data_IF_935005931213
#
_entry.id   IF_935005931213
#
_cell.length_a   1.000
_cell.length_b   1.000
_cell.length_c   1.000
_cell.angle_alpha   90.00
_cell.angle_beta   90.00
_cell.angle_gamma   90.00
#
_symmetry.space_group_name_H-M   'P 1'
#
loop_
_entity.id
_entity.type
_entity.pdbx_description
1 polymer ?
#
# COMPACT_ATOMS: atom_id res chain seq x y z
N UNK A 1 -14.61 -12.71 -20.13
CA UNK A 1 -14.52 -13.74 -19.24
C UNK A 1 -12.59 -12.78 -18.80
N UNK A 2 -13.09 -12.74 -17.01
CA UNK A 2 -12.38 -12.08 -16.37
C UNK A 2 -10.81 -12.38 -16.54
N UNK A 3 -9.67 -12.14 -17.21
CA UNK A 3 -8.34 -12.36 -16.24
C UNK A 3 -7.51 -10.63 -16.62
N UNK A 4 -7.82 -10.06 -15.19
CA UNK A 4 -6.53 -9.02 -15.22
C UNK A 4 -5.82 -9.27 -14.06
N UNK A 5 -4.99 -10.57 -14.75
CA UNK A 5 -3.42 -10.54 -13.84
C UNK A 5 -2.96 -9.07 -13.99
N UNK A 6 -3.07 -8.01 -13.13
CA UNK A 6 -2.05 -7.21 -12.72
C UNK A 6 -0.84 -8.20 -12.13
N UNK A 7 0.47 -7.83 -13.15
CA UNK A 7 1.41 -9.14 -12.52
C UNK A 7 1.71 -9.26 -10.89
N UNK A 8 1.32 -10.34 -10.81
CA UNK A 8 1.23 -11.03 -9.47
C UNK A 8 2.34 -10.48 -8.85
N UNK A 9 2.24 -9.29 -8.01
CA UNK A 9 3.47 -9.07 -6.77
C UNK A 9 3.73 -10.58 -6.14
N UNK A 10 4.18 -11.59 -6.79
CA UNK A 10 4.38 -13.10 -6.43
C UNK A 10 4.99 -12.57 -4.63
N UNK A 11 4.28 -12.99 -3.91
CA UNK A 11 4.29 -12.66 -2.38
C UNK A 11 5.74 -13.61 -1.93
N UNK A 12 6.88 -13.60 -1.94
CA UNK A 12 7.87 -13.91 -1.62
C UNK A 12 7.66 -14.05 -0.26
N UNK A 13 7.61 -15.22 0.17
CA UNK A 13 7.40 -16.00 1.84
C UNK A 13 9.12 -16.22 2.19
N UNK A 14 9.97 -15.20 2.94
CA UNK A 14 10.94 -15.62 3.54
C UNK A 14 11.18 -16.84 4.46
N UNK A 15 12.01 -17.58 3.82
CA UNK A 15 12.29 -19.38 4.24
C UNK A 15 11.16 -20.08 3.67
N UNK A 16 10.33 -19.87 2.63
CA UNK A 16 9.37 -20.75 2.28
C UNK A 16 8.35 -21.65 3.01
N UNK A 17 8.35 -20.79 4.38
CA UNK A 17 7.43 -21.85 5.21
C UNK A 17 6.32 -21.13 5.56
N UNK A 18 5.12 -21.78 5.91
CA UNK A 18 3.76 -21.24 6.40
C UNK A 18 3.78 -22.36 7.39
N UNK A 19 2.84 -21.72 8.61
CA UNK A 19 2.68 -22.05 9.81
C UNK A 19 0.83 -22.35 9.91
N UNK A 20 -0.24 -23.04 10.30
CA UNK A 20 -1.26 -23.26 10.30
C UNK A 20 -1.79 -23.84 11.61
N UNK A 21 -2.61 -23.34 12.43
CA UNK A 21 -2.71 -23.66 13.94
C UNK A 21 -4.02 -23.23 14.39
N UNK A 22 -4.86 -24.28 14.64
CA UNK A 22 -5.77 -24.12 15.63
C UNK A 22 -6.03 -23.17 16.86
N UNK A 23 -6.56 -22.38 17.22
CA UNK A 23 -6.31 -21.60 18.52
C UNK A 23 -7.26 -22.57 19.72
N UNK A 24 -6.63 -22.65 20.63
CA UNK A 24 -7.14 -23.30 22.09
C UNK A 24 -8.11 -22.64 22.76
N UNK A 25 -8.77 -23.06 23.94
CA UNK A 25 -9.25 -21.84 25.07
C UNK A 25 -8.05 -21.08 25.77
N UNK A 26 -7.04 -22.02 25.90
CA UNK A 26 -5.87 -21.38 27.16
C UNK A 26 -4.80 -20.42 25.67
N UNK A 27 -4.88 -20.67 24.35
CA UNK A 27 -4.39 -19.70 23.70
C UNK A 27 -4.91 -18.38 23.63
N UNK A 28 -6.39 -18.67 24.40
CA UNK A 28 -7.66 -17.44 23.30
C UNK A 28 -7.43 -16.82 24.98
N UNK A 29 -7.14 -17.66 26.26
CA UNK A 29 -7.21 -17.40 27.45
C UNK A 29 -8.24 -17.19 28.67
N UNK A 30 -8.93 -17.99 27.70
CA UNK A 30 -10.44 -18.45 27.98
C UNK A 30 -10.52 -19.65 29.36
N UNK A 31 -9.48 -20.62 29.20
CA UNK A 31 -9.39 -21.08 30.15
C UNK A 31 -8.50 -21.19 31.57
N UNK A 32 -9.06 -21.60 32.42
CA UNK A 32 -8.64 -21.30 33.78
C UNK A 32 -6.54 -21.76 33.70
N UNK A 33 -6.25 -21.60 32.85
CA UNK A 33 -4.68 -22.20 32.80
C UNK A 33 -3.66 -20.37 32.65
N UNK A 34 -2.86 -20.41 33.20
CA UNK A 34 -1.49 -19.46 33.55
C UNK A 34 -0.89 -19.30 32.27
N UNK A 35 -1.44 -19.89 30.82
CA UNK A 35 -0.59 -19.30 29.56
C UNK A 35 -0.79 -17.88 29.11
N UNK A 36 0.51 -17.31 29.14
CA UNK A 36 0.14 -16.16 28.73
C UNK A 36 0.78 -15.98 27.27
N UNK A 37 0.71 -16.83 26.79
CA UNK A 37 0.85 -17.15 25.27
C UNK A 37 0.81 -17.63 24.16
N UNK A 38 0.53 -17.27 23.53
CA UNK A 38 0.31 -18.17 21.91
C UNK A 38 1.45 -19.03 21.36
N UNK A 39 2.12 -20.78 21.86
CA UNK A 39 2.74 -21.47 21.13
C UNK A 39 2.76 -21.09 19.14
N UNK A 40 3.81 -20.50 19.16
CA UNK A 40 3.88 -21.08 17.28
C UNK A 40 5.28 -22.46 17.37
N UNK A 41 5.02 -22.68 16.06
CA UNK A 41 6.11 -23.87 15.43
C UNK A 41 7.52 -23.18 15.53
N UNK A 42 8.46 -23.74 16.05
CA UNK A 42 9.82 -23.19 15.82
C UNK A 42 10.49 -23.04 14.66
N UNK A 43 10.21 -23.90 13.21
CA UNK A 43 10.60 -24.05 11.94
C UNK A 43 10.21 -22.78 11.29
N UNK A 44 9.60 -21.76 12.11
CA UNK A 44 9.28 -20.51 11.17
C UNK A 44 9.61 -19.13 12.59
N UNK A 45 10.33 -18.21 11.76
CA UNK A 45 10.76 -16.57 12.50
C UNK A 45 12.53 -17.38 13.24
N UNK A 46 12.87 -18.43 13.07
CA UNK A 46 14.30 -18.83 13.24
C UNK A 46 15.41 -17.40 13.78
N UNK A 47 14.80 -16.51 13.17
CA UNK A 47 16.16 -15.32 13.07
C UNK A 47 15.55 -14.09 14.53
N UNK A 48 14.51 -14.76 15.24
CA UNK A 48 14.26 -13.81 16.20
C UNK A 48 15.48 -14.91 17.29
N UNK A 49 15.93 -14.14 18.49
CA UNK A 49 16.10 -13.84 19.44
C UNK A 49 15.88 -14.26 21.09
N UNK A 50 15.63 -14.72 22.09
CA UNK A 50 14.85 -14.58 23.08
C UNK A 50 14.58 -12.96 23.62
N UNK A 51 13.53 -12.93 23.64
CA UNK A 51 12.81 -11.69 24.35
C UNK A 51 13.05 -10.30 23.09
N UNK A 52 13.38 -10.77 21.72
CA UNK A 52 13.19 -10.24 20.80
C UNK A 52 11.56 -9.25 20.61
N UNK A 53 11.76 -7.96 20.29
CA UNK A 53 10.32 -7.50 19.82
C UNK A 53 10.07 -7.11 18.54
N UNK A 54 9.28 -7.44 17.62
CA UNK A 54 9.06 -6.51 16.41
C UNK A 54 7.94 -6.38 15.79
N UNK A 55 7.82 -4.76 14.89
CA UNK A 55 6.43 -5.12 14.36
C UNK A 55 5.90 -6.14 13.61
N UNK A 56 5.01 -6.60 13.71
CA UNK A 56 4.35 -8.05 12.93
C UNK A 56 2.48 -7.33 12.42
N UNK A 57 2.50 -7.80 10.83
CA UNK A 57 0.94 -7.23 10.30
C UNK A 57 -0.08 -8.61 10.91
N UNK A 58 -0.94 -8.22 11.72
CA UNK A 58 -2.63 -8.51 11.52
C UNK A 58 -3.24 -8.53 10.52
N UNK A 59 -3.71 -9.28 9.64
CA UNK A 59 -4.61 -10.02 8.95
C UNK A 59 -5.65 -10.31 9.66
N UNK A 60 -6.80 -9.67 9.45
CA UNK A 60 -8.41 -10.47 10.18
C UNK A 60 -9.44 -9.60 8.85
N UNK A 61 -10.37 -10.93 7.96
CA UNK A 61 -11.18 -10.39 7.35
C UNK A 61 -10.71 -9.23 5.96
N UNK A 62 -11.65 -7.72 6.09
CA UNK A 62 -11.06 -6.63 5.67
C UNK A 62 -10.07 -5.83 7.05
N UNK A 63 -10.27 -5.98 7.70
CA UNK A 63 -8.80 -5.50 8.85
C UNK A 63 -7.15 -5.82 8.81
N UNK A 64 -6.65 -4.82 8.28
CA UNK A 64 -5.11 -4.65 8.79
C UNK A 64 -4.59 -4.08 9.83
N UNK A 65 -3.99 -4.33 10.86
CA UNK A 65 -2.86 -3.77 11.73
C UNK A 65 -1.78 -4.16 12.08
N UNK A 66 -0.90 -3.03 11.80
CA UNK A 66 0.85 -3.14 12.28
C UNK A 66 0.47 -3.00 13.84
N UNK A 67 1.43 -4.21 14.95
CA UNK A 67 1.36 -4.26 15.78
C UNK A 67 2.83 -4.60 16.40
N UNK A 68 2.81 -4.26 17.69
CA UNK A 68 4.00 -4.81 18.12
C UNK A 68 3.67 -6.60 18.99
N UNK A 69 4.90 -7.09 18.56
CA UNK A 69 5.13 -8.54 19.05
C UNK A 69 6.18 -9.03 19.06
N UNK A 70 6.32 -9.41 20.43
CA UNK A 70 7.69 -9.97 21.64
C UNK A 70 7.00 -11.12 21.50
N UNK A 71 8.43 -11.80 21.45
CA UNK A 71 8.83 -12.87 20.37
C UNK A 71 9.92 -13.96 22.08
N UNK A 72 9.34 -14.97 22.75
CA UNK A 72 10.26 -15.76 23.25
C UNK A 72 10.18 -17.20 23.08
N UNK A 73 11.39 -18.01 23.26
CA UNK A 73 11.52 -19.64 23.07
C UNK A 73 10.29 -19.83 24.46
N UNK A 74 9.64 -20.78 23.76
CA UNK A 74 9.12 -22.00 25.51
C UNK A 74 9.56 -23.30 25.49
N UNK A 75 9.60 -23.70 26.16
CA UNK A 75 9.79 -25.27 26.08
C UNK A 75 8.60 -26.18 26.38
N UNK A 76 7.87 -26.94 26.11
CA UNK A 76 7.16 -28.17 26.11
C UNK A 76 7.18 -28.22 27.71
N UNK A 77 5.88 -28.13 28.28
CA UNK A 77 5.65 -28.96 29.47
C UNK A 77 6.08 -30.52 29.44
N UNK A 78 7.32 -31.10 29.69
CA UNK A 78 7.65 -32.62 29.48
C UNK A 78 9.22 -32.37 29.34
N UNK A 79 9.92 -31.29 28.88
CA UNK A 79 11.16 -31.87 28.75
C UNK A 79 11.74 -32.09 27.47
N UNK A 80 10.20 -31.85 26.33
CA UNK A 80 10.86 -31.61 25.00
C UNK A 80 12.12 -30.93 24.53
N UNK A 81 12.82 -31.71 23.24
CA UNK A 81 13.77 -30.55 22.75
C UNK A 81 13.37 -29.33 21.99
N UNK A 82 12.29 -29.80 21.65
CA UNK A 82 11.24 -28.45 20.82
C UNK A 82 11.17 -26.77 21.67
N UNK A 83 12.22 -26.52 21.68
CA UNK A 83 11.67 -25.16 21.68
C UNK A 83 10.70 -24.14 20.71
N UNK A 84 9.45 -24.16 21.08
CA UNK A 84 8.50 -23.05 20.24
C UNK A 84 8.64 -22.24 20.46
N UNK A 85 8.14 -21.19 19.42
CA UNK A 85 8.25 -19.48 19.65
C UNK A 85 6.84 -19.00 19.95
N UNK A 86 6.81 -18.54 21.42
CA UNK A 86 5.24 -18.19 22.17
C UNK A 86 5.47 -16.40 21.81
N UNK A 87 4.33 -16.11 21.37
CA UNK A 87 3.81 -15.20 20.94
C UNK A 87 3.53 -14.52 22.37
N UNK A 88 3.72 -13.18 23.49
CA UNK A 88 3.16 -12.51 24.21
C UNK A 88 2.73 -11.06 24.46
N UNK A 89 1.98 -11.04 25.18
CA UNK A 89 2.30 -9.29 25.38
C UNK A 89 3.12 -8.92 25.82
N UNK A 90 3.41 -7.55 25.08
CA UNK A 90 4.79 -6.84 25.62
C UNK A 90 4.80 -5.95 26.41
N UNK A 91 5.89 -5.57 27.12
CA UNK A 91 6.04 -4.14 28.30
C UNK A 91 4.79 -3.41 27.94
N UNK A 92 4.28 -3.03 26.40
CA UNK A 92 3.00 -2.21 26.44
C UNK A 92 2.11 -1.89 26.10
N UNK A 93 1.39 -3.15 27.02
CA UNK A 93 0.20 -3.78 27.09
C UNK A 93 -1.11 -3.90 26.32
N UNK A 94 -1.33 -2.30 25.97
CA UNK A 94 -2.40 -1.45 25.17
C UNK A 94 -2.66 -1.71 24.05
N UNK A 95 -1.71 -2.29 23.40
CA UNK A 95 -1.87 -2.41 21.93
C UNK A 95 -0.59 -3.54 21.16
N UNK A 96 -0.73 -4.53 22.45
CA UNK A 96 -0.03 -5.81 21.32
C UNK A 96 -1.06 -6.72 20.38
N UNK A 97 -0.24 -7.87 19.50
CA UNK A 97 -0.48 -8.38 18.66
C UNK A 97 -2.07 -9.91 19.74
N UNK A 98 -1.05 -10.14 20.78
CA UNK A 98 -2.21 -11.17 21.21
C UNK A 98 -2.86 -10.72 21.67
N UNK A 99 -2.97 -9.39 22.68
CA UNK A 99 -4.37 -8.62 22.96
C UNK A 99 -5.35 -8.65 21.91
N UNK A 100 -4.73 -8.37 20.79
CA UNK A 100 -5.88 -7.69 19.62
C UNK A 100 -6.68 -8.98 19.19
N UNK A 101 -5.57 -10.20 19.03
CA UNK A 101 -6.09 -11.43 18.46
C UNK A 101 -7.23 -12.18 19.69
N UNK A 102 -6.77 -11.52 20.94
CA UNK A 102 -7.92 -12.30 21.95
C UNK A 102 -9.09 -11.85 22.12
N UNK A 103 -9.28 -9.85 22.35
CA UNK A 103 -10.26 -9.01 21.76
C UNK A 103 -11.08 -9.47 20.51
N UNK A 104 -10.42 -10.15 19.36
CA UNK A 104 -11.47 -10.47 18.33
C UNK A 104 -11.68 -11.51 18.25
N UNK A 105 -11.40 -13.02 19.20
CA UNK A 105 -12.35 -14.44 19.31
C UNK A 105 -13.02 -14.39 20.54
N UNK A 106 -12.38 -13.22 21.50
CA UNK A 106 -14.03 -12.87 21.93
C UNK A 106 -15.59 -12.60 21.63
N UNK A 107 -15.28 -12.16 20.14
CA UNK A 107 -16.51 -11.40 20.00
C UNK A 107 -17.32 -12.65 18.79
N UNK A 108 -17.15 -13.31 19.25
CA UNK A 108 -17.41 -14.62 18.83
C UNK A 108 -17.02 -15.59 18.85
N UNK A 109 -18.24 -17.20 19.25
CA UNK A 109 -17.64 -18.10 19.59
C UNK A 109 -17.94 -18.93 19.15
N UNK A 110 -16.47 -19.01 18.19
CA UNK A 110 -16.48 -20.05 16.93
C UNK A 110 -14.80 -20.89 16.88
N UNK A 111 -14.52 -21.49 16.03
CA UNK A 111 -13.48 -22.16 15.65
C UNK A 111 -12.52 -21.07 14.86
N UNK A 112 -11.64 -20.89 16.41
CA UNK A 112 -10.36 -19.58 15.66
C UNK A 112 -9.22 -20.70 14.72
N UNK A 113 -8.41 -20.01 14.07
CA UNK A 113 -7.16 -20.85 13.41
C UNK A 113 -6.02 -19.56 12.86
N UNK A 114 -5.20 -19.56 13.21
CA UNK A 114 -3.87 -18.81 12.57
C UNK A 114 -2.91 -18.90 11.75
N UNK A 115 -2.81 -18.34 10.74
CA UNK A 115 -1.65 -18.41 9.94
C UNK A 115 -0.91 -17.83 9.95
N UNK A 116 0.41 -18.06 9.97
CA UNK A 116 1.81 -17.06 10.13
C UNK A 116 2.92 -17.10 9.27
N UNK A 117 3.52 -16.15 8.87
CA UNK A 117 4.81 -16.25 7.97
C UNK A 117 5.84 -15.30 7.83
N UNK A 118 6.40 -15.41 7.99
CA UNK A 118 7.58 -13.96 7.19
C UNK A 118 7.65 -13.70 5.69
N UNK A 119 7.36 -12.33 5.57
CA UNK A 119 8.11 -11.47 4.58
C UNK A 119 9.41 -11.31 4.15
N UNK A 120 9.71 -11.25 3.07
CA UNK A 120 11.32 -11.56 2.62
C UNK A 120 11.92 -10.50 3.16
N UNK A 121 11.93 -9.29 3.81
CA UNK A 121 12.22 -8.10 4.71
C UNK A 121 12.09 -9.16 6.26
N UNK A 122 11.89 -9.83 6.67
CA UNK A 122 11.57 -10.45 7.47
C UNK A 122 10.62 -10.16 8.73
N UNK A 123 10.05 -9.11 8.26
CA UNK A 123 8.55 -8.88 8.62
C UNK A 123 7.19 -10.02 8.87
N UNK A 124 7.20 -10.04 10.16
CA UNK A 124 6.40 -11.30 10.24
C UNK A 124 4.76 -10.93 10.23
N UNK A 125 4.01 -12.09 9.43
CA UNK A 125 2.70 -11.52 9.26
C UNK A 125 1.80 -12.59 9.60
N UNK A 126 0.42 -12.72 10.42
CA UNK A 126 -0.46 -13.05 11.12
C UNK A 126 -1.75 -13.08 10.17
N UNK A 127 -2.45 -14.50 10.30
CA UNK A 127 -3.47 -13.81 9.41
C UNK A 127 -4.62 -14.91 10.36
N UNK A 128 -4.92 -14.15 11.15
CA UNK A 128 -6.47 -14.66 12.26
C UNK A 128 -7.62 -14.73 11.06
N UNK A 129 -8.22 -15.98 11.02
CA UNK A 129 -9.57 -16.51 10.51
C UNK A 129 -10.52 -17.48 11.28
N UNK A 130 -12.03 -17.10 11.35
CA UNK A 130 -12.58 -18.27 12.24
C UNK A 130 -13.51 -19.52 11.25
N UNK A 131 -13.64 -20.28 11.68
CA UNK A 131 -14.47 -21.31 10.65
C UNK A 131 -15.82 -20.92 10.05
N UNK A 132 -16.08 -19.75 9.66
CA UNK A 132 -17.11 -19.84 8.61
C UNK A 132 -16.21 -18.80 7.94
N UNK A 133 -15.47 -18.10 7.76
CA UNK A 133 -14.33 -17.59 6.92
C UNK A 133 -13.99 -18.35 5.56
N UNK A 134 -13.95 -17.43 4.32
CA UNK A 134 -13.55 -17.69 3.37
C UNK A 134 -12.33 -18.40 3.25
N UNK A 135 -11.48 -18.54 3.99
CA UNK A 135 -10.22 -18.66 3.98
C UNK A 135 -10.84 -20.15 4.73
N UNK A 136 -11.37 -20.71 5.72
CA UNK A 136 -11.39 -21.97 6.16
C UNK A 136 -11.84 -22.55 5.03
N UNK A 137 -13.50 -22.21 4.37
CA UNK A 137 -14.27 -23.12 3.33
C UNK A 137 -13.05 -23.23 2.54
N UNK A 138 -11.73 -22.33 2.09
CA UNK A 138 -11.55 -22.62 0.73
C UNK A 138 -10.19 -24.20 1.10
N UNK A 139 -9.02 -23.81 2.17
CA UNK A 139 -8.52 -24.66 2.83
C UNK A 139 -9.59 -25.99 3.47
N UNK A 140 -10.28 -26.35 3.32
CA UNK A 140 -11.40 -27.58 3.72
C UNK A 140 -11.29 -27.94 2.35
N UNK A 141 -12.07 -27.36 1.41
CA UNK A 141 -12.32 -27.78 0.08
C UNK A 141 -11.18 -28.25 -0.52
N UNK A 142 -9.93 -28.00 -0.83
CA UNK A 142 -9.02 -28.28 -0.61
C UNK A 142 -8.03 -29.57 -0.25
N UNK A 143 -8.84 -29.90 0.86
CA UNK A 143 -8.26 -31.09 1.37
C UNK A 143 -7.35 -30.56 2.55
N UNK A 144 -7.03 -29.46 3.54
CA UNK A 144 -6.49 -28.99 4.29
C UNK A 144 -7.61 -29.24 5.47
N UNK A 145 -7.30 -29.61 6.31
CA UNK A 145 -8.10 -29.64 7.96
C UNK A 145 -7.27 -29.04 8.73
N UNK A 146 -7.79 -28.06 8.79
CA UNK A 146 -7.46 -26.97 9.52
C UNK A 146 -7.64 -27.42 11.45
N UNK A 147 -8.53 -28.37 11.70
CA UNK A 147 -8.56 -28.88 12.63
C UNK A 147 -7.32 -30.22 13.44
N UNK A 148 -6.88 -30.07 12.41
CA UNK A 148 -5.56 -31.25 12.67
C UNK A 148 -4.28 -30.55 13.55
N UNK A 149 -3.91 -30.73 14.09
CA UNK A 149 -2.65 -30.05 14.81
C UNK A 149 -1.50 -30.50 13.64
N UNK A 150 -0.64 -29.85 13.41
CA UNK A 150 0.67 -28.82 12.11
C UNK A 150 1.21 -29.03 13.26
N UNK A 151 2.46 -30.31 13.21
CA UNK A 151 3.64 -29.96 14.00
C UNK A 151 4.89 -29.52 14.04
N UNK A 152 4.96 -29.05 12.51
CA UNK A 152 6.15 -28.33 11.57
C UNK A 152 5.72 -27.88 10.84
N UNK A 153 6.36 -26.77 10.07
CA UNK A 153 5.69 -25.52 9.44
C UNK A 153 5.52 -26.26 7.55
N UNK A 154 4.86 -25.98 7.20
CA UNK A 154 4.61 -26.36 6.03
C UNK A 154 5.38 -25.67 4.83
N UNK A 155 6.61 -26.33 4.28
CA UNK A 155 7.34 -25.47 3.51
C UNK A 155 7.21 -25.72 2.16
N UNK A 156 7.49 -25.28 1.13
CA UNK A 156 7.61 -24.63 -0.38
C UNK A 156 7.39 -26.20 -0.85
N UNK A 157 8.26 -27.58 -0.75
CA UNK A 157 8.16 -28.61 -0.98
C UNK A 157 6.74 -29.63 -0.70
N UNK A 158 5.97 -28.89 0.31
CA UNK A 158 4.41 -29.68 0.48
C UNK A 158 3.78 -29.25 -0.66
N UNK A 159 3.17 -30.00 -1.19
CA UNK A 159 1.22 -29.83 -1.71
C UNK A 159 0.69 -28.54 -1.18
N UNK A 160 0.22 -28.97 0.20
CA UNK A 160 -0.38 -28.20 0.98
C UNK A 160 0.15 -26.66 0.94
N UNK A 161 1.20 -26.57 0.93
CA UNK A 161 1.98 -24.69 0.93
C UNK A 161 1.07 -24.32 -0.26
N UNK A 162 1.32 -24.45 -1.95
CA UNK A 162 0.65 -24.29 -2.52
C UNK A 162 -0.81 -23.54 -2.45
N UNK A 163 -1.60 -24.16 -1.79
CA UNK A 163 -2.90 -24.20 -1.75
C UNK A 163 -2.94 -23.94 -0.23
N UNK A 164 -2.29 -23.76 0.07
CA UNK A 164 -2.55 -22.63 1.92
C UNK A 164 -2.50 -21.23 1.09
N UNK A 165 -1.40 -21.23 0.23
CA UNK A 165 -1.05 -19.44 -0.80
C UNK A 165 -2.58 -19.10 -1.28
N UNK A 166 -2.80 -19.99 -2.26
CA UNK A 166 -3.73 -19.62 -3.36
C UNK A 166 -5.52 -19.30 -2.24
N UNK A 167 -5.31 -19.53 -1.23
CA UNK A 167 -6.63 -19.63 -0.16
C UNK A 167 -6.21 -18.29 0.33
N UNK A 168 -5.12 -17.95 0.89
CA UNK A 168 -5.00 -16.45 1.47
C UNK A 168 -4.45 -14.95 0.70
N UNK A 169 -3.94 -15.60 -0.28
CA UNK A 169 -3.27 -14.61 -1.66
C UNK A 169 -4.54 -13.28 -1.92
N UNK A 170 -5.82 -13.60 -2.19
CA UNK A 170 -6.87 -12.43 -2.05
C UNK A 170 -6.93 -11.23 -1.11
N UNK A 171 -6.67 -11.89 0.11
CA UNK A 171 -6.39 -11.13 1.34
C UNK A 171 -5.40 -10.35 1.31
N UNK A 172 -3.73 -11.17 1.11
CA UNK A 172 -2.56 -10.50 1.23
C UNK A 172 -2.08 -9.53 -0.06
N UNK A 173 -2.75 -9.70 -0.88
CA UNK A 173 -2.83 -8.57 -2.46
C UNK A 173 -3.37 -7.63 -1.95
N UNK A 174 -4.72 -7.71 -1.87
CA UNK A 174 -5.43 -6.65 -1.34
C UNK A 174 -4.56 -5.62 0.00
N UNK A 175 -4.13 -6.19 0.99
CA UNK A 175 -3.09 -5.57 1.80
C UNK A 175 -2.32 -5.03 1.36
N UNK A 176 -1.44 -5.64 0.38
CA UNK A 176 -0.35 -5.26 -0.14
C UNK A 176 -0.35 -3.71 -1.06
N UNK A 177 -1.66 -4.05 -1.77
CA UNK A 177 -1.83 -2.66 -2.86
C UNK A 177 -2.84 -1.99 -1.87
N UNK A 178 -3.01 -2.03 -0.38
CA UNK A 178 -3.25 -0.81 0.14
C UNK A 178 -1.84 0.01 0.92
N UNK A 179 -0.64 -0.83 1.22
CA UNK A 179 0.43 -1.01 1.62
C UNK A 179 0.93 0.12 0.51
N UNK A 180 1.13 -0.41 -1.03
CA UNK A 180 1.60 0.35 -1.82
C UNK A 180 1.33 1.19 -1.92
N UNK A 181 -0.49 2.04 -1.88
CA UNK A 181 -0.38 3.13 -2.08
C UNK A 181 -0.18 4.09 -0.88
N UNK A 182 -0.25 3.50 0.47
CA UNK A 182 -0.06 4.59 1.32
C UNK A 182 1.41 5.23 1.19
N UNK A 183 2.38 4.06 0.73
CA UNK A 183 3.58 4.27 0.70
C UNK A 183 4.13 5.57 -0.75
N UNK A 184 3.46 5.48 -1.32
CA UNK A 184 3.25 5.97 -2.62
C UNK A 184 2.87 7.74 -2.15
N UNK A 185 2.03 7.90 -1.70
CA UNK A 185 1.41 9.07 -0.79
C UNK A 185 2.57 9.85 0.29
N UNK A 186 2.91 8.82 1.00
CA UNK A 186 4.30 8.99 1.80
C UNK A 186 4.91 9.71 1.63
N UNK A 187 5.76 9.12 0.65
CA UNK A 187 7.00 9.74 -0.19
C UNK A 187 6.89 11.22 -1.08
N UNK A 188 5.58 11.10 -1.85
CA UNK A 188 5.19 12.07 -2.27
C UNK A 188 4.97 13.36 -1.38
N UNK A 189 4.35 12.75 -0.24
CA UNK A 189 3.56 14.29 0.61
C UNK A 189 5.30 14.59 1.60
N UNK A 190 6.56 13.15 1.73
CA UNK A 190 7.03 13.27 2.97
C UNK A 190 6.66 13.23 4.27
N UNK A 191 5.77 12.52 4.74
CA UNK A 191 4.87 12.09 5.49
C UNK A 191 5.30 10.72 6.24
N UNK A 192 6.82 10.42 6.26
CA UNK A 192 6.76 9.20 6.29
C UNK A 192 6.37 8.97 7.81
N UNK A 193 5.35 7.35 7.73
CA UNK A 193 4.72 6.34 8.60
C UNK A 193 5.63 5.13 8.81
N UNK A 194 5.72 5.27 10.02
CA UNK A 194 6.73 4.77 11.34
C UNK A 194 6.59 3.08 10.35
N UNK A 195 5.59 2.89 10.42
CA UNK A 195 5.71 0.98 9.77
C UNK A 195 6.13 0.77 8.65
N UNK A 196 6.91 1.47 7.53
CA UNK A 196 8.01 2.08 6.62
C UNK A 196 8.98 1.91 6.77
N UNK A 197 10.03 0.91 6.46
CA UNK A 197 11.04 0.85 6.77
C UNK A 197 12.05 2.26 5.94
N UNK A 198 13.35 2.54 6.23
CA UNK A 198 14.02 3.27 5.09
C UNK A 198 14.23 2.78 3.62
N UNK A 199 14.46 1.33 3.88
CA UNK A 199 14.92 1.08 2.36
C UNK A 199 13.72 0.64 1.35
N UNK A 200 12.20 0.68 2.41
CA UNK A 200 11.10 1.16 1.65
C UNK A 200 11.19 2.46 0.83
N UNK A 201 11.10 3.57 1.80
CA UNK A 201 11.01 5.02 0.85
C UNK A 201 11.60 4.89 0.19
N UNK A 202 12.80 4.57 0.29
CA UNK A 202 14.16 4.51 -0.23
C UNK A 202 13.82 3.77 -1.86
N UNK A 203 13.44 2.92 -2.10
CA UNK A 203 12.70 2.06 -3.17
C UNK A 203 11.53 2.78 -3.91
N UNK A 204 10.56 3.19 -3.04
CA UNK A 204 9.21 3.91 -3.55
C UNK A 204 9.95 4.95 -4.40
N UNK A 205 10.76 5.77 -3.44
CA UNK A 205 10.70 7.40 -4.04
C UNK A 205 11.61 7.02 -5.22
N UNK A 206 12.47 5.74 -5.65
CA UNK A 206 13.36 5.54 -7.07
C UNK A 206 12.07 5.21 -8.18
N UNK A 207 11.30 4.36 -7.84
CA UNK A 207 10.15 4.01 -8.84
C UNK A 207 9.03 5.31 -8.86
N UNK A 208 8.73 6.15 -8.24
CA UNK A 208 8.13 7.41 -8.36
C UNK A 208 8.58 8.33 -8.99
N UNK A 209 10.03 8.59 -9.32
CA UNK A 209 10.69 9.61 -10.11
C UNK A 209 10.45 8.63 -11.65
N UNK A 210 10.70 7.28 -11.60
CA UNK A 210 10.78 6.32 -12.48
C UNK A 210 9.49 6.49 -13.60
N UNK A 211 8.53 6.63 -12.34
CA UNK A 211 7.00 6.43 -13.12
C UNK A 211 6.76 7.63 -14.14
N UNK A 212 7.16 8.65 -12.80
CA UNK A 212 6.86 9.90 -13.20
C UNK A 212 7.43 10.42 -14.82
N UNK A 213 8.68 10.37 -14.44
CA UNK A 213 9.91 10.32 -15.75
C UNK A 213 8.97 9.54 -16.82
N UNK A 214 8.51 8.24 -16.69
CA UNK A 214 8.08 7.61 -18.09
C UNK A 214 6.89 8.52 -18.45
N UNK A 215 5.96 8.64 -17.58
CA UNK A 215 4.60 9.31 -18.11
C UNK A 215 4.77 10.70 -19.05
N UNK A 216 6.09 11.51 -18.20
CA UNK A 216 6.05 12.77 -19.11
C UNK A 216 6.70 12.37 -20.68
N UNK A 217 7.65 11.38 -20.53
CA UNK A 217 8.37 10.83 -22.15
C UNK A 217 7.22 10.52 -22.78
N UNK A 218 6.02 9.74 -22.17
CA UNK A 218 4.47 9.01 -23.14
C UNK A 218 4.19 10.82 -23.54
N UNK A 219 3.63 11.61 -22.25
CA UNK A 219 3.63 12.53 -23.00
C UNK A 219 3.97 13.81 -24.42
N UNK A 220 5.07 13.50 -23.94
CA UNK A 220 6.09 14.02 -25.52
C UNK A 220 5.84 13.53 -26.62
N UNK A 221 5.73 12.11 -26.63
CA UNK A 221 5.33 11.07 -27.83
C UNK A 221 4.11 11.15 -28.52
N UNK A 222 2.95 11.76 -27.25
CA UNK A 222 2.10 12.42 -27.69
C UNK A 222 1.79 13.22 -28.76
N UNK A 223 2.17 14.18 -28.00
CA UNK A 223 2.81 15.78 -28.53
C UNK A 223 3.29 15.68 -29.84
N UNK A 224 4.51 14.99 -30.26
CA UNK A 224 5.03 14.75 -31.02
C UNK A 224 3.88 14.16 -32.42
N UNK A 225 2.98 13.37 -31.96
CA UNK A 225 1.83 12.55 -32.96
C UNK A 225 0.87 14.36 -33.03
N UNK A 226 0.60 14.95 -31.99
CA UNK A 226 -0.74 15.70 -32.40
C UNK A 226 0.02 17.06 -33.12
N UNK A 227 1.31 17.19 -33.03
CA UNK A 227 2.15 18.12 -33.88
C UNK A 227 2.13 16.99 -35.54
N UNK A 228 2.56 16.64 -35.54
CA UNK A 228 2.95 15.39 -37.09
C UNK A 228 1.05 15.76 -37.78
N UNK A 229 0.07 15.56 -36.85
CA UNK A 229 -1.24 15.84 -37.32
C UNK A 229 -1.75 17.67 -37.43
N UNK A 230 -1.04 18.20 -36.89
CA UNK A 230 -1.27 19.64 -36.64
C UNK A 230 -2.45 20.12 -36.40
N UNK A 231 -2.61 19.08 -35.20
CA UNK A 231 -3.41 19.74 -33.77
C UNK A 231 -2.47 20.20 -32.68
N UNK A 232 -1.77 20.80 -32.66
CA UNK A 232 -0.91 21.64 -31.92
C UNK A 232 0.29 22.53 -33.06
N UNK A 233 0.57 23.77 -32.61
CA UNK A 233 1.68 24.29 -33.22
C UNK A 233 2.97 24.03 -32.78
N UNK A 234 3.28 24.09 -31.64
CA UNK A 234 4.78 23.41 -30.74
C UNK A 234 4.33 23.60 -29.32
N UNK A 235 5.50 22.95 -29.00
CA UNK A 235 5.38 22.11 -27.41
C UNK A 235 6.73 22.50 -27.19
N UNK A 236 6.97 22.86 -25.57
CA UNK A 236 8.20 22.84 -25.18
C UNK A 236 7.93 21.69 -23.87
N UNK A 237 8.85 21.01 -23.74
CA UNK A 237 8.97 20.04 -22.54
C UNK A 237 10.03 20.18 -21.53
N UNK A 238 9.73 21.11 -20.54
CA UNK A 238 10.14 21.61 -19.59
C UNK A 238 11.48 20.41 -18.79
N UNK A 239 10.88 19.40 -18.24
CA UNK A 239 11.39 18.42 -17.56
C UNK A 239 12.49 17.68 -18.07
N UNK A 240 12.78 17.83 -19.71
CA UNK A 240 13.59 16.73 -20.44
C UNK A 240 15.05 16.54 -19.96
N UNK A 241 15.81 17.48 -19.14
CA UNK A 241 16.93 17.26 -19.02
C UNK A 241 17.31 17.53 -17.68
N UNK A 242 15.89 17.07 -17.06
CA UNK A 242 15.99 17.10 -15.22
C UNK A 242 14.99 17.83 -14.96
N UNK A 243 14.42 18.28 -13.24
CA UNK A 243 13.52 18.69 -13.39
C UNK A 243 13.62 19.97 -13.08
N UNK A 244 13.08 21.08 -13.76
CA UNK A 244 13.30 22.57 -13.96
C UNK A 244 12.58 23.57 -12.71
N UNK A 245 11.86 22.98 -12.02
CA UNK A 245 11.88 23.58 -10.41
C UNK A 245 10.23 24.39 -11.28
N UNK A 246 9.85 24.54 -12.40
CA UNK A 246 8.90 25.17 -12.69
C UNK A 246 7.29 24.07 -11.87
N UNK A 247 6.30 25.32 -11.79
CA UNK A 247 4.99 24.37 -11.29
C UNK A 247 3.96 23.68 -12.23
N UNK A 248 4.47 23.47 -13.62
CA UNK A 248 4.10 22.78 -14.88
C UNK A 248 5.20 22.16 -15.69
N UNK A 249 5.18 21.14 -16.54
CA UNK A 249 6.27 20.11 -16.80
C UNK A 249 6.09 20.39 -18.62
N UNK A 250 4.55 21.19 -19.44
CA UNK A 250 5.10 21.12 -20.62
C UNK A 250 4.71 22.47 -20.81
N UNK A 251 4.94 23.36 -21.85
CA UNK A 251 3.86 24.55 -22.31
C UNK A 251 3.30 24.08 -24.21
N UNK A 252 2.36 24.06 -24.21
CA UNK A 252 1.71 23.79 -25.54
C UNK A 252 0.82 25.24 -26.09
N UNK A 253 1.92 25.25 -26.95
CA UNK A 253 0.45 25.84 -27.80
C UNK A 253 -0.25 26.00 -28.70
N UNK A 254 -1.82 26.22 -28.75
CA UNK A 254 -2.33 26.09 -30.34
C UNK A 254 -3.09 27.50 -30.76
N UNK A 255 -2.73 27.62 -31.88
CA UNK A 255 -2.77 28.93 -32.17
C UNK A 255 -2.24 30.39 -31.07
N UNK A 256 -3.02 30.93 -31.01
CA UNK A 256 -2.84 32.21 -30.24
C UNK A 256 -3.13 31.66 -28.54
N UNK A 257 -3.63 30.75 -27.93
CA UNK A 257 -3.59 29.90 -27.08
C UNK A 257 -2.23 29.42 -26.38
N UNK A 258 -2.00 29.75 -25.23
CA UNK A 258 -0.69 28.64 -24.57
C UNK A 258 -1.25 28.27 -23.58
N UNK A 259 -0.87 26.83 -23.54
CA UNK A 259 -1.65 26.10 -22.08
C UNK A 259 -0.63 25.61 -21.36
N UNK A 260 -0.46 25.79 -20.06
CA UNK A 260 0.49 25.32 -19.03
C UNK A 260 0.14 23.59 -18.45
N UNK A 261 0.93 22.43 -18.40
CA UNK A 261 0.69 21.43 -18.34
C UNK A 261 1.37 21.32 -17.36
N UNK A 262 0.53 20.48 -16.33
CA UNK A 262 1.42 19.36 -15.55
C UNK A 262 0.88 17.97 -15.69
N UNK A 263 2.21 16.44 -15.54
CA UNK A 263 1.67 15.10 -15.78
C UNK A 263 1.87 14.94 -14.65
N UNK A 264 0.34 14.36 -14.06
CA UNK A 264 0.50 13.61 -12.96
C UNK A 264 0.28 11.88 -13.12
N UNK A 265 1.18 11.16 -13.20
CA UNK A 265 1.62 10.19 -13.53
C UNK A 265 1.37 9.04 -12.05
N UNK A 266 0.76 7.90 -12.30
CA UNK A 266 0.46 6.84 -11.32
C UNK A 266 0.55 5.32 -12.40
N UNK A 267 1.43 4.51 -11.27
CA UNK A 267 1.56 3.09 -11.60
C UNK A 267 0.22 2.08 -11.40
N UNK A 268 -0.86 2.84 -11.33
CA UNK A 268 -2.38 2.20 -10.67
C UNK A 268 -3.13 2.90 -11.58
N UNK A 269 -4.17 2.70 -11.38
CA UNK A 269 -5.52 3.16 -11.78
C UNK A 269 -5.71 4.64 -11.64
N UNK A 270 -6.75 4.97 -12.13
CA UNK A 270 -7.24 6.62 -12.33
C UNK A 270 -7.44 6.95 -11.16
N UNK A 271 -8.50 6.04 -9.83
CA UNK A 271 -8.69 6.91 -8.92
C UNK A 271 -7.72 7.13 -7.72
N UNK A 272 -6.41 6.84 -8.35
CA UNK A 272 -5.27 7.17 -7.45
C UNK A 272 -5.21 8.57 -7.02
N UNK A 273 -5.17 9.47 -5.87
CA UNK A 273 -4.91 10.08 -5.65
C UNK A 273 -3.80 11.36 -6.18
N UNK A 274 -3.75 12.63 -6.67
CA UNK A 274 -2.85 13.59 -7.09
C UNK A 274 -2.14 14.39 -6.24
N UNK A 275 -0.65 14.32 -5.98
CA UNK A 275 -0.26 15.37 -5.00
C UNK A 275 -0.04 16.36 -5.22
N UNK A 276 -0.45 17.75 -5.00
CA UNK A 276 -0.12 18.74 -5.37
C UNK A 276 1.20 19.73 -4.61
N UNK A 277 1.87 20.70 -4.84
CA UNK A 277 2.12 21.43 -4.29
C UNK A 277 1.96 22.57 -3.99
N UNK A 278 2.21 23.69 -2.94
CA UNK A 278 1.79 25.11 -2.85
C UNK A 278 2.25 25.84 -3.88
N UNK A 279 3.55 25.50 -4.97
CA UNK A 279 3.98 26.48 -5.83
C UNK A 279 2.69 26.04 -7.21
N UNK A 280 2.55 24.55 -7.39
CA UNK A 280 1.45 24.26 -8.44
C UNK A 280 0.14 24.73 -8.12
N UNK A 281 -0.59 24.66 -6.56
CA UNK A 281 -1.57 25.33 -6.49
C UNK A 281 -1.92 27.12 -6.44
N UNK A 282 -0.82 27.25 -6.57
CA UNK A 282 -0.40 29.18 -6.56
C UNK A 282 -0.64 29.04 -7.79
N UNK A 283 0.02 28.44 -8.82
CA UNK A 283 0.40 28.66 -10.45
C UNK A 283 -1.56 28.39 -10.91
N UNK A 284 -1.71 27.13 -10.76
CA UNK A 284 -2.94 27.28 -11.05
C UNK A 284 -4.66 28.23 -10.71
N UNK A 285 -4.47 28.70 -9.71
CA UNK A 285 -4.77 29.56 -8.75
C UNK A 285 -5.14 31.39 -9.89
N UNK A 286 -3.46 31.49 -10.09
CA UNK A 286 -3.23 32.78 -11.03
C UNK A 286 -3.28 32.51 -12.48
N UNK A 287 -2.62 31.34 -12.68
CA UNK A 287 -2.46 31.42 -14.28
C UNK A 287 -3.96 31.22 -15.45
N UNK A 288 -5.19 31.78 -15.18
CA UNK A 288 -6.10 32.03 -16.11
C UNK A 288 -6.85 30.73 -16.03
N UNK A 289 -7.03 30.84 -17.18
CA UNK A 289 -7.84 29.29 -17.64
C UNK A 289 -7.04 28.37 -18.47
N UNK A 290 -5.25 28.77 -18.61
CA UNK A 290 -5.04 28.35 -19.35
C UNK A 290 -3.82 26.95 -18.79
N UNK A 291 -4.51 26.57 -18.23
CA UNK A 291 -3.82 25.53 -17.40
C UNK A 291 -4.60 23.89 -17.51
N UNK A 292 -3.61 22.97 -17.83
CA UNK A 292 -4.47 21.43 -18.11
C UNK A 292 -3.19 20.41 -17.08
N UNK A 293 -4.26 19.32 -16.45
CA UNK A 293 -3.86 18.34 -15.72
C UNK A 293 -3.88 17.53 -16.28
N UNK A 294 -2.85 16.65 -17.19
CA UNK A 294 -3.04 15.72 -17.42
C UNK A 294 -2.45 14.22 -17.01
N UNK A 295 -3.30 13.29 -16.59
CA UNK A 295 -3.56 12.24 -15.90
C UNK A 295 -3.48 11.11 -16.33
N UNK A 296 -2.08 10.27 -16.29
CA UNK A 296 -1.65 9.24 -16.90
C UNK A 296 -1.48 8.21 -15.81
N UNK A 297 -2.27 7.02 -16.46
CA UNK A 297 -2.34 6.28 -15.32
C UNK A 297 -2.34 4.78 -16.48
N UNK A 298 -2.24 3.09 -15.66
CA UNK A 298 -2.49 1.94 -16.27
C UNK A 298 -3.89 1.39 -16.46
N UNK A 299 -4.47 1.38 -17.52
CA UNK A 299 -5.72 1.29 -17.56
C UNK A 299 -5.79 -0.74 -17.46
N UNK A 300 -7.48 -1.25 -17.68
CA UNK A 300 -7.19 -2.43 -17.41
C UNK A 300 -6.50 -3.38 -18.05
N UNK A 301 -5.97 -2.61 -19.22
CA UNK A 301 -4.95 -3.92 -20.04
C UNK A 301 -3.84 -3.94 -19.91
N UNK A 302 -2.92 -3.04 -18.48
CA UNK A 302 -1.81 -2.73 -18.03
C UNK A 302 -1.28 -1.59 -19.26
N UNK A 303 -2.01 -1.03 -19.89
CA UNK A 303 -1.74 0.02 -21.24
C UNK A 303 -1.37 1.35 -20.52
N UNK A 304 -1.01 2.08 -21.36
CA UNK A 304 -1.29 3.58 -20.40
C UNK A 304 -2.63 4.16 -21.24
N UNK A 305 -3.28 5.07 -20.31
CA UNK A 305 -4.11 5.74 -20.66
C UNK A 305 -4.20 6.95 -20.44
N UNK A 306 -4.53 8.29 -20.76
CA UNK A 306 -4.42 9.59 -20.21
C UNK A 306 -6.25 10.13 -20.26
N UNK A 307 -6.40 10.84 -19.17
CA UNK A 307 -7.40 12.05 -19.25
C UNK A 307 -6.88 13.20 -19.08
N UNK A 308 -7.55 14.03 -19.09
CA UNK A 308 -7.12 15.75 -19.57
C UNK A 308 -8.35 16.97 -18.47
N UNK A 309 -7.68 17.19 -18.07
CA UNK A 309 -8.74 18.15 -16.61
C UNK A 309 -8.25 19.60 -17.25
N UNK A 310 -8.97 20.33 -17.98
CA UNK A 310 -8.87 21.73 -17.95
C UNK A 310 -9.55 23.04 -17.16
N UNK A 311 -10.25 22.09 -16.35
CA UNK A 311 -11.44 23.52 -15.32
C UNK A 311 -11.14 22.77 -14.16
N UNK A 312 -9.77 23.28 -13.76
CA UNK A 312 -9.25 23.02 -12.45
C UNK A 312 -9.33 24.30 -12.18
N UNK A 313 -9.20 25.34 -12.24
CA UNK A 313 -9.13 26.45 -11.94
C UNK A 313 -9.71 26.87 -10.70
N UNK A 314 -11.28 27.22 -10.72
CA UNK A 314 -12.31 27.56 -9.65
C UNK A 314 -11.88 26.81 -8.37
N UNK A 315 -11.61 25.45 -8.44
CA UNK A 315 -11.08 24.91 -7.13
C UNK A 315 -9.89 25.06 -6.72
N UNK A 316 -8.81 24.99 -7.57
CA UNK A 316 -7.56 25.42 -6.95
C UNK A 316 -7.40 26.86 -6.20
N UNK A 317 -8.88 27.59 -7.26
CA UNK A 317 -8.81 29.22 -6.24
C UNK A 317 -9.32 28.97 -4.65
N UNK A 318 -10.14 28.09 -4.96
CA UNK A 318 -10.38 28.20 -3.39
C UNK A 318 -9.67 27.15 -2.50
N UNK A 319 -8.50 26.60 -3.01
CA UNK A 319 -7.66 25.54 -1.89
C UNK A 319 -6.54 26.83 -1.71
N UNK A 320 -6.35 27.80 -2.73
CA UNK A 320 -5.32 28.89 -2.70
C UNK A 320 -5.54 29.62 -1.51
N UNK A 321 -6.62 29.95 -0.89
CA UNK A 321 -7.47 30.86 -0.73
C UNK A 321 -7.46 30.24 0.72
N UNK A 322 -7.62 29.16 0.95
CA UNK A 322 -7.53 28.25 2.04
C UNK A 322 -6.01 28.39 2.77
N UNK A 323 -5.80 28.17 1.74
CA UNK A 323 -3.50 28.68 2.19
C UNK A 323 -3.22 29.52 2.25
N UNK A 324 -3.63 30.83 1.67
CA UNK A 324 -3.33 32.21 2.12
C UNK A 324 -3.51 32.67 3.92
N UNK A 325 -4.87 32.15 4.09
CA UNK A 325 -5.34 32.15 5.09
C UNK A 325 -4.56 31.89 6.64
N UNK A 326 -4.27 29.97 5.92
CA UNK A 326 -3.63 29.74 7.02
C UNK A 326 -2.31 30.10 7.32
N UNK A 327 -1.52 30.37 6.24
CA UNK A 327 -0.19 30.73 6.02
C UNK A 327 0.12 32.52 6.65
N UNK A 328 -1.49 33.41 6.90
CA UNK A 328 -1.16 34.71 7.47
C UNK A 328 -1.18 34.22 8.95
N UNK A 329 -2.04 33.37 9.15
CA UNK A 329 -2.45 33.33 10.41
C UNK A 329 -1.06 32.44 11.26
N UNK A 330 -0.47 31.45 10.66
CA UNK A 330 0.68 31.28 11.01
C UNK A 330 2.52 32.23 11.10
N UNK A 331 1.83 33.05 10.24
CA UNK A 331 3.42 34.61 9.96
C UNK A 331 3.56 35.14 11.08
N UNK A 332 2.76 35.00 12.49
CA UNK A 332 3.13 35.58 13.94
C UNK A 332 3.52 34.47 14.37
N UNK A 333 3.71 32.92 14.35
CA UNK A 333 4.26 31.96 15.47
C UNK A 333 5.52 31.33 14.45
N UNK A 334 5.38 31.10 13.22
CA UNK A 334 6.13 30.89 12.28
C UNK A 334 6.24 30.69 10.92
N UNK A 335 6.99 30.07 10.16
CA UNK A 335 7.15 30.01 8.20
C UNK A 335 6.52 29.07 8.10
N UNK A 336 5.89 29.03 7.02
CA UNK A 336 5.57 28.12 6.30
C UNK A 336 6.67 27.53 5.00
N UNK A 337 7.06 26.64 5.37
CA UNK A 337 7.98 26.27 4.02
C UNK A 337 7.36 25.63 3.39
N UNK A 338 6.93 24.65 3.14
CA UNK A 338 6.33 23.78 2.07
C UNK A 338 4.50 23.23 2.33
N UNK A 339 3.86 22.90 1.31
CA UNK A 339 2.59 22.03 2.22
C UNK A 339 2.67 21.39 0.20
N UNK A 340 1.88 20.16 0.63
CA UNK A 340 1.33 19.51 -0.50
C UNK A 340 0.41 18.86 0.14
N UNK A 341 -0.67 18.66 -0.91
CA UNK A 341 -2.07 18.28 -1.01
C UNK A 341 -2.27 17.16 -2.05
N UNK A 342 -3.32 16.36 -1.80
CA UNK A 342 -3.85 15.23 -2.12
C UNK A 342 -5.05 15.06 -2.83
N UNK A 343 -5.05 15.52 -3.63
CA UNK A 343 -6.41 15.61 -4.15
C UNK A 343 -7.19 14.44 -5.16
N UNK A 344 -8.32 14.10 -5.04
CA UNK A 344 -9.18 12.73 -4.93
C UNK A 344 -9.46 13.13 -7.09
N UNK A 345 -8.96 12.84 -7.94
CA UNK A 345 -9.48 12.60 -9.50
C UNK A 345 -10.74 12.46 -9.87
N UNK A 346 -11.36 11.66 -8.82
CA UNK A 346 -13.15 11.42 -9.03
C UNK A 346 -13.62 12.70 -8.11
N UNK A 347 -13.20 13.56 -7.23
CA UNK A 347 -13.76 14.74 -7.02
C UNK A 347 -14.81 15.03 -7.84
N UNK A 348 -16.02 15.72 -7.52
CA UNK A 348 -16.66 16.52 -8.33
C UNK A 348 -16.19 17.45 -9.41
N UNK A 349 -15.11 18.05 -8.37
CA UNK A 349 -14.27 19.36 -8.61
C UNK A 349 -13.60 19.39 -9.50
N UNK A 350 -12.65 18.14 -9.88
CA UNK A 350 -11.81 18.10 -11.21
C UNK A 350 -13.12 17.25 -12.44
N UNK A 351 -13.11 17.97 -13.65
CA UNK A 351 -13.55 16.99 -14.65
C UNK A 351 -13.14 17.06 -15.45
N UNK A 352 -12.43 15.62 -15.55
CA UNK A 352 -11.21 14.87 -16.54
C UNK A 352 -12.26 14.57 -17.66
N UNK A 353 -11.55 14.61 -19.10
CA UNK A 353 -12.22 14.23 -20.14
C UNK A 353 -12.33 12.50 -20.34
N UNK A 354 -12.68 12.18 -21.61
CA UNK A 354 -12.77 11.05 -21.88
C UNK A 354 -11.63 10.26 -21.99
N UNK A 355 -11.59 8.82 -21.86
CA UNK A 355 -10.25 8.44 -21.56
C UNK A 355 -9.61 8.16 -22.78
N UNK A 356 -8.06 8.68 -23.36
CA UNK A 356 -7.58 8.20 -24.17
C UNK A 356 -6.69 7.28 -24.47
N UNK A 357 -6.44 6.53 -25.25
CA UNK A 357 -5.33 5.41 -25.17
C UNK A 357 -4.21 5.47 -25.70
N UNK A 358 -3.23 5.64 -25.07
CA UNK A 358 -1.64 6.04 -25.55
C UNK A 358 -0.85 4.66 -25.88
N UNK A 359 -1.46 4.08 -27.18
CA UNK A 359 -1.24 3.01 -27.94
C UNK A 359 -0.22 3.15 -28.89
N UNK A 360 1.65 3.46 -28.16
CA UNK A 360 2.91 3.53 -28.87
C UNK A 360 3.59 2.49 -29.09
#
# INVERSE_FOLDING_TARGET
MSDISNPSQSIEIYDQIIGLKKLSGADLGHESTHQTHIGLINSIFKFFEDDDEAESILLYDQMSKTLPASYHRIQPSGGGSGRSIGLRTGINQDASLLKTIREICRKKDCGWYLIWFSLIDKTPVFILFDSESDIYKCLVKNGINPDKRISKGISSDDNRYRTILSCINPILTEYLGGMDKELEIAVQTGNQKTRFTHKNYVKASKRMQEIGREGEEIINRYFQELRTQKKIDEYEWKNKDGESGEPYDFIVKKSDEIVYLDVKTTGYDFSRPMVFSKQEIDFVANSGSNYAIYRVYRGNNAKYCLRVCSNSKENFQKIDTILKECAERLKLLTTLETAKLTIDPNSNDLLFDEEINLDF
#
